data_IF_038271455901
#
_entry.id   IF_038271455901
#
_cell.length_a   1.000
_cell.length_b   1.000
_cell.length_c   1.000
_cell.angle_alpha   90.00
_cell.angle_beta   90.00
_cell.angle_gamma   90.00
#
_symmetry.space_group_name_H-M   'P 1'
#
loop_
_entity.id
_entity.type
_entity.pdbx_description
1 polymer ?
#
# COMPACT_ATOMS: atom_id res chain seq x y z
N UNK A 1 3.97 -4.08 -6.64
CA UNK A 1 3.76 -5.70 -6.16
C UNK A 1 4.45 -6.54 -7.47
N UNK A 2 4.42 -7.64 -6.63
CA UNK A 2 5.17 -8.89 -8.00
C UNK A 2 4.03 -9.69 -8.52
N UNK A 3 4.50 -10.54 -9.64
CA UNK A 3 3.37 -11.38 -10.03
C UNK A 3 3.47 -12.53 -8.87
N UNK A 4 2.47 -13.29 -9.24
CA UNK A 4 2.15 -14.61 -8.15
C UNK A 4 3.05 -15.57 -8.87
N UNK A 5 3.91 -15.96 -8.04
CA UNK A 5 5.00 -17.75 -8.35
C UNK A 5 4.03 -18.81 -8.91
N UNK A 6 3.14 -19.15 -7.97
CA UNK A 6 2.27 -20.37 -8.59
C UNK A 6 0.71 -20.15 -9.08
N UNK A 7 0.74 -19.82 -10.34
CA UNK A 7 -0.37 -19.89 -10.71
C UNK A 7 -1.34 -20.80 -10.87
N UNK A 8 -0.54 -22.03 -11.28
CA UNK A 8 -1.19 -23.49 -11.38
C UNK A 8 -1.28 -23.83 -9.91
N UNK A 9 -0.96 -23.93 -8.75
CA UNK A 9 -1.96 -24.39 -7.92
C UNK A 9 -2.85 -23.28 -7.38
N UNK A 10 -2.69 -22.18 -7.57
CA UNK A 10 -3.87 -21.44 -7.48
C UNK A 10 -4.86 -21.24 -7.44
N UNK A 11 -5.53 -21.77 -9.11
CA UNK A 11 -6.04 -22.37 -9.82
C UNK A 11 -6.97 -23.58 -9.73
N UNK A 12 -5.96 -24.47 -9.04
CA UNK A 12 -6.09 -25.65 -8.44
C UNK A 12 -7.04 -25.53 -7.31
N UNK A 13 -6.63 -24.97 -6.09
CA UNK A 13 -7.50 -24.59 -5.01
C UNK A 13 -8.63 -23.84 -4.73
N UNK A 14 -8.75 -23.04 -6.17
CA UNK A 14 -9.95 -21.93 -6.59
C UNK A 14 -10.46 -22.80 -7.97
N UNK A 15 -10.74 -24.15 -7.72
CA UNK A 15 -11.06 -24.31 -8.88
C UNK A 15 -13.10 -24.51 -9.29
N UNK A 16 -13.67 -24.31 -7.77
CA UNK A 16 -14.53 -24.24 -7.86
C UNK A 16 -14.90 -23.02 -7.95
N UNK A 17 -13.93 -22.03 -7.99
CA UNK A 17 -14.22 -19.98 -7.63
C UNK A 17 -13.17 -19.61 -8.99
N UNK A 18 -13.64 -19.91 -10.04
CA UNK A 18 -12.48 -19.05 -11.12
C UNK A 18 -12.11 -17.68 -11.42
N UNK A 19 -13.01 -16.91 -11.09
CA UNK A 19 -12.98 -15.65 -10.62
C UNK A 19 -12.19 -15.12 -9.57
N UNK A 20 -11.91 -16.11 -8.35
CA UNK A 20 -11.20 -15.77 -7.30
C UNK A 20 -9.75 -16.25 -7.80
N UNK A 21 -9.40 -16.97 -8.86
CA UNK A 21 -8.18 -17.41 -9.07
C UNK A 21 -7.33 -16.42 -10.07
N UNK A 22 -8.13 -16.02 -11.08
CA UNK A 22 -8.11 -14.68 -12.10
C UNK A 22 -7.90 -13.08 -11.38
N UNK A 23 -8.55 -13.35 -10.08
CA UNK A 23 -8.51 -11.88 -9.39
C UNK A 23 -7.29 -11.88 -8.46
N UNK A 24 -6.85 -13.20 -8.19
CA UNK A 24 -5.54 -13.61 -7.53
C UNK A 24 -4.12 -13.42 -8.39
N UNK A 25 -4.31 -13.78 -9.79
CA UNK A 25 -3.72 -13.78 -10.50
C UNK A 25 -3.50 -12.29 -11.43
N UNK A 26 -4.58 -11.09 -11.26
CA UNK A 26 -4.13 -10.22 -12.14
C UNK A 26 -3.98 -8.87 -10.81
N UNK A 27 -4.53 -9.51 -9.39
CA UNK A 27 -4.24 -8.20 -8.09
C UNK A 27 -2.57 -7.18 -8.43
N UNK A 28 -1.78 -7.48 -9.12
CA UNK A 28 -0.39 -6.88 -9.11
C UNK A 28 -0.40 -6.07 -10.23
N UNK A 29 -0.91 -6.36 -11.33
CA UNK A 29 -1.60 -5.44 -12.68
C UNK A 29 -2.22 -4.24 -12.01
N UNK A 30 -3.11 -4.12 -11.63
CA UNK A 30 -4.23 -3.64 -11.13
C UNK A 30 -3.67 -2.50 -9.84
N UNK A 31 -2.98 -3.19 -8.76
CA UNK A 31 -2.29 -2.47 -7.86
C UNK A 31 -1.56 -1.70 -8.57
N UNK A 32 -0.45 -1.65 -9.29
CA UNK A 32 1.20 -1.07 -9.85
C UNK A 32 0.31 -0.38 -10.89
N UNK A 33 -0.80 -0.46 -11.36
CA UNK A 33 -1.38 0.45 -11.97
C UNK A 33 -1.85 1.75 -11.19
N UNK A 34 -2.76 1.56 -10.00
CA UNK A 34 -3.45 2.16 -9.55
C UNK A 34 -1.64 3.42 -8.69
N UNK A 35 -0.65 2.31 -8.22
CA UNK A 35 0.25 3.14 -7.64
C UNK A 35 0.70 4.48 -8.58
N UNK A 36 1.24 4.07 -9.55
CA UNK A 36 1.59 4.69 -11.35
C UNK A 36 0.80 6.06 -11.58
N UNK A 37 -0.92 5.98 -11.42
CA UNK A 37 -1.75 6.94 -11.09
C UNK A 37 -1.56 7.38 -10.34
N UNK A 38 -1.44 7.13 -8.81
CA UNK A 38 -1.06 8.27 -7.60
C UNK A 38 0.45 8.58 -7.61
N UNK A 39 0.97 8.38 -8.40
CA UNK A 39 2.40 9.03 -8.46
C UNK A 39 2.69 10.16 -9.53
N UNK A 40 1.61 9.77 -10.44
CA UNK A 40 1.36 11.48 -11.50
C UNK A 40 0.46 12.22 -10.66
N UNK A 41 -0.51 11.85 -9.91
CA UNK A 41 -1.25 12.64 -9.56
C UNK A 41 -0.69 13.96 -8.78
N UNK A 42 0.28 13.31 -7.53
CA UNK A 42 1.45 13.58 -7.15
C UNK A 42 1.94 14.60 -7.37
N UNK A 43 3.00 13.98 -8.64
CA UNK A 43 3.86 14.75 -9.89
C UNK A 43 3.05 16.36 -10.31
N UNK A 44 1.78 16.00 -10.52
CA UNK A 44 1.09 17.26 -11.17
C UNK A 44 0.34 17.90 -9.69
N UNK A 45 1.20 17.85 -8.71
CA UNK A 45 0.12 18.45 -7.45
C UNK A 45 -0.96 18.27 -7.18
N UNK A 46 -1.88 17.33 -7.66
CA UNK A 46 -3.20 16.93 -7.34
C UNK A 46 -3.46 15.96 -6.14
N UNK A 47 -2.56 15.63 -6.02
CA UNK A 47 -2.79 14.40 -4.60
C UNK A 47 -1.43 14.90 -4.15
N UNK A 48 -1.30 14.47 -2.81
CA UNK A 48 -0.24 14.33 -1.65
C UNK A 48 -0.06 12.74 -1.02
N UNK A 49 0.58 12.09 -1.57
CA UNK A 49 0.93 10.64 -0.92
C UNK A 49 1.78 10.76 0.48
N UNK A 50 0.78 9.99 1.03
CA UNK A 50 1.21 9.91 3.11
C UNK A 50 1.90 8.23 2.86
N UNK A 51 2.73 8.21 2.86
CA UNK A 51 3.34 7.01 2.71
C UNK A 51 4.80 6.88 4.08
N UNK A 52 5.11 5.35 4.45
CA UNK A 52 5.93 5.71 5.77
C UNK A 52 7.26 5.86 4.82
N UNK A 53 8.67 6.17 5.92
CA UNK A 53 9.91 6.20 5.57
C UNK A 53 9.94 4.71 5.51
N UNK A 54 9.69 3.72 6.13
CA UNK A 54 9.84 2.11 6.10
C UNK A 54 8.56 1.96 6.98
N UNK A 55 8.32 0.51 6.09
CA UNK A 55 7.43 -0.61 6.16
C UNK A 55 8.32 -2.00 7.24
N UNK A 56 7.95 -1.67 8.66
CA UNK A 56 9.09 -2.27 9.26
C UNK A 56 7.64 -4.05 9.63
N UNK A 57 6.36 -3.66 9.07
CA UNK A 57 5.11 -4.87 9.82
C UNK A 57 5.05 -5.21 8.30
N UNK A 58 4.12 -6.20 8.16
CA UNK A 58 3.48 -7.15 7.13
C UNK A 58 2.25 -7.09 7.25
N UNK A 59 1.21 -7.18 6.69
CA UNK A 59 -0.24 -6.99 6.58
C UNK A 59 -0.78 -8.36 7.44
N UNK A 60 0.17 -9.10 7.94
CA UNK A 60 -0.22 -10.39 9.34
C UNK A 60 0.20 -10.25 10.26
N UNK A 61 0.34 -8.72 10.62
CA UNK A 61 2.08 -8.55 11.67
C UNK A 61 0.98 -8.61 12.78
N UNK A 62 0.72 -9.44 14.14
CA UNK A 62 0.45 -9.61 15.26
C UNK A 62 0.74 -9.20 16.28
N UNK A 63 2.14 -9.18 16.39
CA UNK A 63 2.90 -8.81 17.29
C UNK A 63 3.11 -7.38 18.03
N UNK A 64 2.30 -7.07 19.45
CA UNK A 64 1.77 -5.48 19.92
C UNK A 64 3.18 -4.60 19.92
N UNK A 65 4.72 -6.20 20.22
CA UNK A 65 5.75 -4.57 20.32
C UNK A 65 6.13 -4.32 19.25
N UNK A 66 5.76 -5.01 17.98
CA UNK A 66 6.41 -4.70 16.47
C UNK A 66 5.19 -3.27 15.78
N UNK A 67 3.74 -3.64 16.28
CA UNK A 67 2.90 -2.94 16.27
C UNK A 67 3.30 -1.51 16.36
N UNK A 68 3.52 -1.90 18.19
CA UNK A 68 3.46 -0.28 18.86
C UNK A 68 4.75 0.27 18.23
N UNK A 69 5.68 -0.24 17.79
CA UNK A 69 6.88 0.61 17.34
C UNK A 69 6.71 1.15 15.94
N UNK A 70 5.87 0.50 14.70
CA UNK A 70 5.86 0.92 13.69
C UNK A 70 4.78 1.99 13.92
N UNK A 71 3.68 2.12 15.21
CA UNK A 71 3.02 2.81 15.02
C UNK A 71 3.70 4.23 15.33
N UNK A 72 4.41 4.07 17.02
CA UNK A 72 5.59 5.41 17.33
C UNK A 72 6.17 6.15 16.19
N UNK A 73 6.91 4.97 14.94
CA UNK A 73 7.42 5.39 13.89
C UNK A 73 6.39 6.43 13.23
N UNK A 74 5.40 6.08 12.96
CA UNK A 74 4.45 6.64 12.07
C UNK A 74 3.81 8.05 12.42
N UNK A 75 3.71 7.98 13.79
CA UNK A 75 3.09 9.56 14.46
C UNK A 75 4.01 10.04 14.40
N UNK A 76 5.35 10.03 14.73
CA UNK A 76 6.82 10.78 14.57
C UNK A 76 6.68 11.38 13.28
N UNK A 77 6.57 10.96 12.18
CA UNK A 77 6.65 10.89 10.97
C UNK A 77 5.68 12.16 10.52
N UNK A 78 4.04 11.43 10.92
CA UNK A 78 3.28 12.58 11.09
C UNK A 78 3.32 13.78 11.41
N UNK A 79 3.80 14.03 12.62
CA UNK A 79 4.20 15.04 13.32
C UNK A 79 5.27 15.68 12.53
N UNK A 80 5.96 15.17 12.08
CA UNK A 80 7.33 16.21 11.43
C UNK A 80 6.38 16.25 10.04
N UNK A 81 5.96 16.12 9.22
CA UNK A 81 5.25 16.42 7.72
C UNK A 81 3.70 16.99 7.91
N UNK A 82 3.23 17.20 8.92
CA UNK A 82 2.03 17.51 9.32
C UNK A 82 2.04 19.32 8.55
N UNK A 83 3.47 20.08 8.46
CA UNK A 83 3.55 21.30 8.17
C UNK A 83 2.96 21.38 6.58
N UNK A 84 4.01 20.36 5.74
CA UNK A 84 3.65 20.11 4.07
C UNK A 84 2.00 19.84 3.62
N UNK A 85 1.30 19.12 4.90
CA UNK A 85 0.06 18.52 4.41
C UNK A 85 -0.44 20.02 4.58
N UNK A 86 -0.10 20.55 5.25
CA UNK A 86 -0.95 21.48 5.59
C UNK A 86 -1.37 22.43 4.46
N UNK A 87 0.13 22.65 4.32
CA UNK A 87 0.41 23.68 3.04
C UNK A 87 0.01 23.26 1.71
N UNK A 88 0.04 22.00 1.38
CA UNK A 88 -0.59 21.54 0.21
C UNK A 88 -2.43 21.54 0.28
N UNK A 89 -2.93 21.24 1.40
CA UNK A 89 -4.23 22.04 1.76
C UNK A 89 -4.81 22.97 1.87
N UNK A 90 -3.95 24.00 1.47
CA UNK A 90 -4.28 25.54 1.58
C UNK A 90 -4.57 26.04 3.54
N UNK A 91 -4.15 25.41 4.16
CA UNK A 91 -4.51 25.63 5.43
C UNK A 91 -3.08 26.43 6.32
N UNK A 92 -2.15 26.92 5.47
CA UNK A 92 -1.55 27.54 6.21
C UNK A 92 -1.56 29.13 5.61
#
# INVERSE_FOLDING_TARGET
MQPPKYGGAIRAIYRKHPYVADAMMNRYTVYNRTLEELEQLEREGKAFLVCPDAMPVTNRETGFKKLEASYRTGHAQGARDLPCWKEFLGLT
#
